data_IF_467572199211
#
_entry.id   IF_467572199211
#
_cell.length_a   1.000
_cell.length_b   1.000
_cell.length_c   1.000
_cell.angle_alpha   90.00
_cell.angle_beta   90.00
_cell.angle_gamma   90.00
#
_symmetry.space_group_name_H-M   'P 1'
#
loop_
_entity.id
_entity.type
_entity.pdbx_description
1 polymer ?
#
# COMPACT_ATOMS: atom_id res chain seq x y z
N UNK A 1 -8.57 48.95 22.70
CA UNK A 1 -9.08 48.02 23.97
C UNK A 1 -8.73 46.64 23.86
N UNK A 2 -8.05 46.35 24.33
CA UNK A 2 -7.84 44.72 24.50
C UNK A 2 -9.01 44.63 25.47
N UNK A 3 -9.66 42.99 25.23
CA UNK A 3 -10.28 42.42 25.61
C UNK A 3 -9.88 40.93 26.84
N UNK A 4 -10.06 40.89 27.78
CA UNK A 4 -9.60 39.96 28.62
C UNK A 4 -10.37 39.12 29.26
N UNK A 5 -10.60 37.53 28.52
CA UNK A 5 -11.47 36.76 28.37
C UNK A 5 -13.03 37.33 27.84
N UNK A 6 -13.35 37.71 27.02
CA UNK A 6 -14.59 37.92 26.58
C UNK A 6 -15.26 37.00 25.71
N UNK A 7 -16.82 36.64 27.05
CA UNK A 7 -17.68 35.94 26.81
C UNK A 7 -18.36 36.11 25.38
N UNK A 8 -18.67 35.48 24.20
CA UNK A 8 -19.37 35.28 22.77
C UNK A 8 -20.52 34.96 23.30
N UNK A 9 -21.96 35.74 22.72
CA UNK A 9 -22.79 35.28 23.12
C UNK A 9 -23.29 33.62 22.71
N UNK A 10 -23.63 33.91 21.14
CA UNK A 10 -24.10 32.86 20.28
C UNK A 10 -23.26 33.11 18.88
N UNK A 11 -23.15 33.92 18.33
CA UNK A 11 -22.29 34.13 16.87
C UNK A 11 -21.19 35.38 16.92
N UNK A 12 -20.35 34.75 16.17
CA UNK A 12 -19.00 35.91 15.63
C UNK A 12 -20.27 36.45 14.00
N UNK A 13 -20.37 38.49 14.00
CA UNK A 13 -20.71 38.54 12.51
C UNK A 13 -19.42 39.12 12.24
N UNK A 14 -19.79 38.95 10.29
CA UNK A 14 -19.30 40.24 9.80
C UNK A 14 -19.55 41.45 10.20
N UNK A 15 -18.55 42.31 9.23
CA UNK A 15 -19.32 44.02 8.75
C UNK A 15 -20.60 44.12 8.65
N UNK A 16 -21.10 43.58 8.07
CA UNK A 16 -22.21 43.56 7.59
C UNK A 16 -23.58 42.77 8.39
N UNK A 17 -23.18 42.43 9.61
CA UNK A 17 -23.79 41.80 10.74
C UNK A 17 -24.32 40.32 10.35
N UNK A 18 -23.68 39.68 8.96
CA UNK A 18 -24.42 38.27 8.81
C UNK A 18 -23.25 37.43 9.99
N UNK A 19 -23.45 36.30 10.16
CA UNK A 19 -23.34 35.24 10.99
C UNK A 19 -21.76 34.66 10.24
N UNK A 20 -20.52 34.85 11.08
CA UNK A 20 -19.07 34.41 10.24
C UNK A 20 -19.14 32.91 10.76
N UNK A 21 -19.39 33.06 12.48
CA UNK A 21 -18.97 31.83 13.41
C UNK A 21 -20.44 31.55 14.21
N UNK A 22 -20.64 30.56 14.12
CA UNK A 22 -22.53 30.16 14.94
C UNK A 22 -21.31 29.51 16.10
N UNK A 23 -21.29 29.80 17.48
CA UNK A 23 -21.08 29.08 18.49
C UNK A 23 -21.84 28.41 19.42
N UNK A 24 -22.46 27.19 19.18
CA UNK A 24 -23.43 26.59 19.96
C UNK A 24 -22.81 25.97 21.30
N UNK A 25 -23.01 25.99 22.17
CA UNK A 25 -22.65 25.48 23.26
C UNK A 25 -22.93 24.35 23.90
N UNK A 26 -22.42 23.37 24.54
CA UNK A 26 -22.87 22.45 25.02
C UNK A 26 -22.79 22.03 26.39
N UNK A 27 -23.92 21.60 27.36
CA UNK A 27 -23.38 21.71 29.05
C UNK A 27 -22.65 20.67 29.00
N UNK A 28 -21.72 21.20 30.55
CA UNK A 28 -20.58 20.23 31.00
C UNK A 28 -19.58 20.18 29.88
N UNK A 29 -19.27 20.50 28.39
CA UNK A 29 -18.25 20.61 27.80
C UNK A 29 -17.07 20.56 28.11
N UNK A 30 -16.00 19.47 27.92
CA UNK A 30 -14.59 19.85 28.56
C UNK A 30 -13.91 19.26 27.37
N UNK A 31 -14.10 19.28 25.89
CA UNK A 31 -13.52 19.02 24.51
C UNK A 31 -14.07 20.46 23.94
N UNK A 32 -13.07 21.32 23.49
CA UNK A 32 -13.09 22.51 22.68
C UNK A 32 -12.19 22.45 21.33
N UNK A 33 -12.38 23.16 20.53
CA UNK A 33 -11.49 23.60 19.58
C UNK A 33 -10.25 24.75 19.71
N UNK A 34 -9.11 24.12 19.98
CA UNK A 34 -8.27 25.52 19.61
C UNK A 34 -7.28 26.15 18.47
N UNK A 35 -7.48 27.28 18.22
CA UNK A 35 -6.81 28.30 17.07
C UNK A 35 -5.39 28.37 17.90
N UNK A 36 -4.67 28.27 16.78
CA UNK A 36 -3.30 28.60 17.24
C UNK A 36 -2.91 29.62 15.85
N UNK A 37 -1.62 30.58 15.90
CA UNK A 37 -1.11 31.45 15.46
C UNK A 37 0.38 30.69 15.56
N UNK A 38 1.13 31.22 14.49
CA UNK A 38 2.71 30.30 14.57
C UNK A 38 3.55 31.60 13.83
N UNK A 39 4.65 31.42 14.44
CA UNK A 39 6.00 32.12 14.19
C UNK A 39 6.13 32.23 12.35
N UNK A 40 6.88 32.84 11.68
CA UNK A 40 7.34 33.01 10.61
C UNK A 40 7.82 31.46 10.45
N UNK A 41 7.60 30.93 8.98
CA UNK A 41 8.19 29.50 8.82
C UNK A 41 7.51 27.53 9.73
N UNK A 42 6.14 28.35 10.19
CA UNK A 42 5.81 27.44 10.67
C UNK A 42 4.07 28.19 10.46
N UNK A 43 3.26 26.62 10.49
CA UNK A 43 1.74 26.96 10.10
C UNK A 43 0.80 26.98 11.59
N UNK A 44 0.04 27.85 11.07
CA UNK A 44 -1.07 27.89 12.09
C UNK A 44 -1.98 26.68 12.34
N UNK A 45 -2.32 26.45 13.69
CA UNK A 45 -3.58 25.12 13.58
C UNK A 45 -4.66 25.67 14.24
N UNK A 46 -5.51 24.38 13.86
CA UNK A 46 -6.85 24.20 14.72
C UNK A 46 -6.75 22.69 15.32
N UNK A 47 -7.11 22.04 16.46
CA UNK A 47 -6.57 21.53 17.19
C UNK A 47 -8.00 21.27 18.17
N UNK A 48 -8.28 19.92 17.81
CA UNK A 48 -9.48 19.44 19.39
C UNK A 48 -8.39 19.01 20.76
N UNK A 49 -9.22 19.89 21.75
CA UNK A 49 -8.43 20.05 23.25
C UNK A 49 -9.32 19.14 23.51
N UNK A 50 -8.74 18.63 25.13
CA UNK A 50 -9.50 18.61 26.39
C UNK A 50 -9.28 17.02 27.21
N UNK A 51 -10.14 16.24 26.94
CA UNK A 51 -9.69 14.74 27.35
C UNK A 51 -8.51 13.93 26.49
N UNK A 52 -7.82 13.02 27.04
CA UNK A 52 -7.05 12.73 26.30
C UNK A 52 -6.76 11.81 24.92
N UNK A 53 -7.95 12.04 24.43
CA UNK A 53 -8.63 10.75 23.59
C UNK A 53 -9.88 11.91 22.82
N UNK A 54 -9.88 13.32 22.07
CA UNK A 54 -10.80 13.63 21.23
C UNK A 54 -10.18 13.76 19.79
N UNK A 55 -11.46 13.50 19.02
CA UNK A 55 -11.28 13.64 17.50
C UNK A 55 -11.71 15.36 17.07
N UNK A 56 -10.84 15.62 15.76
CA UNK A 56 -11.54 16.98 15.35
C UNK A 56 -12.61 16.33 13.96
N UNK A 57 -13.52 17.21 14.11
CA UNK A 57 -15.17 16.28 13.20
C UNK A 57 -15.02 17.34 12.32
N UNK A 58 -14.88 17.25 10.51
CA UNK A 58 -14.86 18.40 10.23
C UNK A 58 -16.23 17.97 9.18
N UNK A 59 -17.27 18.45 9.28
CA UNK A 59 -19.07 18.07 8.70
C UNK A 59 -18.92 19.17 7.56
N UNK A 60 -18.48 18.82 6.59
CA UNK A 60 -19.09 19.40 5.06
C UNK A 60 -21.16 19.23 5.05
N UNK A 61 -22.00 20.31 4.35
CA UNK A 61 -23.00 20.17 4.60
C UNK A 61 -23.32 19.98 3.18
N UNK A 62 -24.42 18.72 3.39
CA UNK A 62 -25.16 18.33 1.91
C UNK A 62 -24.04 17.84 0.87
N UNK A 63 -24.41 17.79 -0.45
CA UNK A 63 -22.56 17.44 -0.94
C UNK A 63 -21.65 17.86 -1.34
N UNK A 64 -21.54 18.95 -0.27
CA UNK A 64 -20.11 19.22 -0.08
C UNK A 64 -19.18 18.53 0.31
N UNK A 65 -17.78 18.94 -0.27
CA UNK A 65 -16.66 18.31 0.27
C UNK A 65 -15.38 18.99 1.35
N UNK A 66 -14.68 18.50 2.16
CA UNK A 66 -13.64 19.24 2.39
C UNK A 66 -12.48 19.40 1.18
N UNK A 67 -12.27 20.69 1.29
CA UNK A 67 -11.58 21.12 0.20
C UNK A 67 -9.96 21.83 0.71
N UNK A 68 -9.24 21.60 0.44
CA UNK A 68 -8.04 22.75 0.64
C UNK A 68 -7.45 23.00 -0.68
N UNK A 69 -6.99 25.06 -0.95
CA UNK A 69 -6.77 25.48 -1.99
C UNK A 69 -8.12 25.21 -2.82
N UNK A 70 -9.09 24.99 -2.79
CA UNK A 70 -10.37 24.81 -3.64
C UNK A 70 -10.34 23.57 -4.21
N UNK A 71 -9.35 22.48 -3.86
CA UNK A 71 -9.23 21.27 -4.39
C UNK A 71 -10.27 20.40 -2.97
N UNK A 72 -10.76 19.13 -3.36
CA UNK A 72 -11.14 18.27 -2.42
C UNK A 72 -9.46 17.76 -1.77
N UNK A 73 -9.95 17.62 -0.42
CA UNK A 73 -8.33 17.39 0.36
C UNK A 73 -8.86 15.41 0.02
N UNK A 74 -7.50 15.21 -0.72
CA UNK A 74 -7.13 13.47 -0.64
C UNK A 74 -6.52 12.99 0.47
N UNK A 75 -7.36 11.51 1.06
CA UNK A 75 -7.09 10.76 2.50
C UNK A 75 -5.34 10.23 1.58
N UNK A 76 -4.19 10.59 2.04
CA UNK A 76 -3.53 9.33 1.68
C UNK A 76 -3.34 8.10 2.49
N UNK A 77 -3.15 7.40 2.04
CA UNK A 77 -3.20 5.86 3.21
C UNK A 77 -2.12 4.82 2.28
N UNK A 78 -2.05 3.62 3.16
CA UNK A 78 -1.64 2.37 2.09
C UNK A 78 -2.79 1.49 2.13
N UNK A 79 -2.83 1.29 0.84
CA UNK A 79 -4.07 0.27 0.79
C UNK A 79 -2.98 -1.26 -0.22
N UNK A 80 -3.81 -2.30 -0.25
CA UNK A 80 -3.01 -3.76 -0.72
C UNK A 80 -3.78 -4.66 -1.92
N UNK A 81 -3.73 -5.17 -2.58
CA UNK A 81 -4.01 -6.14 -3.78
C UNK A 81 -3.08 -6.94 -3.32
N UNK A 82 -3.95 -7.97 -3.36
CA UNK A 82 -3.11 -9.56 -3.34
C UNK A 82 -3.50 -10.33 -4.51
N UNK A 83 -2.62 -10.68 -5.13
CA UNK A 83 -2.08 -11.54 -6.32
C UNK A 83 -2.27 -13.43 -6.42
N UNK A 84 -2.97 -13.78 -5.81
CA UNK A 84 -2.51 -15.84 -6.15
C UNK A 84 -2.14 -16.27 -7.03
N UNK A 85 -0.94 -16.99 -6.86
CA UNK A 85 0.09 -17.79 -7.69
C UNK A 85 -0.92 -18.23 -8.83
N UNK A 86 -2.38 -18.27 -8.63
CA UNK A 86 -3.20 -19.00 -10.11
C UNK A 86 -3.44 -17.65 -10.69
N UNK A 87 -3.18 -16.54 -10.87
CA UNK A 87 -3.61 -15.01 -11.53
C UNK A 87 -2.01 -14.76 -12.11
N UNK A 88 -1.19 -15.94 -11.81
CA UNK A 88 0.39 -15.31 -11.99
C UNK A 88 0.70 -16.50 -13.52
N UNK A 89 1.52 -16.43 -14.24
CA UNK A 89 2.05 -17.30 -15.05
C UNK A 89 3.31 -17.11 -14.65
N UNK A 90 3.90 -18.30 -15.52
CA UNK A 90 5.78 -18.62 -15.26
C UNK A 90 5.87 -18.22 -17.25
N UNK A 91 7.05 -17.23 -16.78
CA UNK A 91 7.88 -16.43 -17.78
C UNK A 91 8.10 -17.86 -19.00
N UNK A 92 8.27 -17.63 -20.38
CA UNK A 92 8.99 -18.82 -21.60
C UNK A 92 9.54 -19.14 -20.87
N UNK A 93 10.61 -18.07 -21.02
CA UNK A 93 12.00 -18.33 -20.11
C UNK A 93 12.65 -18.63 -18.77
N UNK A 94 12.78 -19.96 -18.27
CA UNK A 94 13.23 -19.92 -17.05
C UNK A 94 11.59 -19.89 -15.97
N UNK A 95 10.44 -20.16 -16.45
CA UNK A 95 9.29 -19.60 -15.91
C UNK A 95 9.45 -20.85 -14.78
N UNK A 96 9.24 -20.43 -13.51
CA UNK A 96 8.97 -21.41 -12.27
C UNK A 96 7.54 -22.23 -12.85
N UNK A 97 7.25 -23.45 -12.50
CA UNK A 97 6.63 -24.57 -12.51
C UNK A 97 5.33 -24.17 -11.89
N UNK A 98 3.97 -24.38 -12.86
CA UNK A 98 2.41 -23.76 -12.03
C UNK A 98 2.01 -25.36 -11.69
N UNK A 99 1.97 -25.45 -10.21
CA UNK A 99 1.08 -26.63 -9.51
C UNK A 99 0.22 -26.70 -8.85
N UNK A 100 -0.30 -27.82 -9.02
CA UNK A 100 -1.16 -27.69 -7.96
C UNK A 100 -1.08 -29.17 -6.86
N UNK A 101 -0.70 -28.76 -5.55
CA UNK A 101 -0.41 -29.46 -4.41
C UNK A 101 -1.49 -29.90 -3.32
N UNK A 102 -1.99 -30.90 -3.14
CA UNK A 102 -2.82 -31.77 -2.23
C UNK A 102 -1.78 -31.37 -0.80
N UNK A 103 -2.34 -31.38 0.41
CA UNK A 103 -1.52 -31.31 1.80
C UNK A 103 -2.13 -32.51 2.12
N UNK A 104 -3.75 -32.98 2.34
CA UNK A 104 -4.39 -34.14 2.45
C UNK A 104 -5.24 -34.21 2.00
N UNK A 105 -6.02 -35.23 1.98
CA UNK A 105 -7.37 -35.35 1.36
C UNK A 105 -8.57 -34.14 2.16
N UNK A 106 -9.35 -33.74 1.76
CA UNK A 106 -10.19 -33.21 2.23
C UNK A 106 -9.92 -31.75 3.22
N UNK A 107 -7.98 -31.48 2.63
CA UNK A 107 -8.22 -30.10 3.36
C UNK A 107 -7.07 -29.67 2.15
N UNK A 108 -7.27 -27.86 2.38
CA UNK A 108 -6.82 -26.92 1.52
C UNK A 108 -5.83 -27.36 0.27
N UNK A 109 -6.06 -27.62 -0.99
CA UNK A 109 -5.07 -28.01 -2.05
C UNK A 109 -4.89 -26.61 -2.00
N UNK A 110 -3.57 -26.35 -2.51
CA UNK A 110 -2.36 -25.19 -2.73
C UNK A 110 -2.20 -24.70 -4.33
N UNK A 111 -2.69 -23.83 -4.86
CA UNK A 111 -1.95 -23.28 -6.16
C UNK A 111 -0.71 -22.76 -6.10
N UNK A 112 0.40 -23.25 -6.47
CA UNK A 112 1.55 -22.72 -6.26
C UNK A 112 2.28 -22.47 -7.72
N UNK A 113 3.37 -21.67 -7.46
CA UNK A 113 4.44 -21.44 -8.87
C UNK A 113 5.72 -21.98 -7.66
N UNK A 114 6.30 -22.88 -8.20
CA UNK A 114 7.15 -23.79 -7.30
C UNK A 114 8.38 -23.33 -7.84
N UNK A 115 9.55 -22.40 -7.14
CA UNK A 115 10.63 -22.11 -7.81
C UNK A 115 12.00 -23.16 -7.67
N UNK A 116 12.45 -23.19 -8.21
CA UNK A 116 13.59 -24.28 -8.65
C UNK A 116 14.84 -23.57 -7.28
N UNK A 117 15.46 -24.80 -6.60
CA UNK A 117 16.55 -24.51 -5.21
C UNK A 117 17.84 -23.58 -6.44
N UNK A 118 18.28 -23.97 -7.68
CA UNK A 118 19.29 -23.67 -8.32
C UNK A 118 19.48 -22.63 -9.05
N UNK A 119 18.21 -22.08 -9.62
CA UNK A 119 18.37 -21.67 -11.05
C UNK A 119 17.29 -20.90 -11.21
N UNK A 120 17.45 -19.20 -11.25
CA UNK A 120 16.82 -18.17 -11.32
C UNK A 120 15.49 -18.05 -12.04
N UNK A 121 14.51 -18.67 -11.43
CA UNK A 121 12.98 -18.85 -12.37
C UNK A 121 12.35 -17.36 -12.15
N UNK A 122 11.65 -17.18 -13.06
CA UNK A 122 10.49 -16.34 -13.14
C UNK A 122 8.74 -16.29 -13.30
N UNK A 123 8.00 -15.76 -12.56
CA UNK A 123 6.79 -15.80 -12.77
C UNK A 123 5.82 -13.89 -13.23
N UNK A 124 5.00 -13.70 -14.04
CA UNK A 124 5.05 -12.64 -14.27
C UNK A 124 3.00 -12.19 -14.31
N UNK A 125 2.66 -11.23 -13.72
CA UNK A 125 1.27 -10.92 -13.35
C UNK A 125 1.24 -9.62 -14.17
N UNK A 126 0.19 -9.18 -13.86
CA UNK A 126 0.10 -7.55 -14.40
C UNK A 126 -1.71 -7.17 -13.74
N UNK A 127 -1.49 -5.83 -13.62
CA UNK A 127 -2.70 -4.93 -12.12
C UNK A 127 -2.90 -3.74 -13.46
N UNK A 128 -4.09 -3.19 -13.69
CA UNK A 128 -4.21 -2.07 -14.26
C UNK A 128 -4.58 -1.24 -12.66
N UNK A 129 -4.35 -0.47 -12.34
CA UNK A 129 -3.82 0.08 -11.04
C UNK A 129 -4.56 0.45 -10.78
N UNK A 130 -5.39 0.83 -9.33
CA UNK A 130 -6.45 1.62 -8.97
C UNK A 130 -5.97 3.23 -9.36
N UNK A 131 -6.94 3.78 -9.74
CA UNK A 131 -6.98 5.39 -9.83
C UNK A 131 -6.11 6.24 -8.36
N UNK A 132 -6.94 5.59 -7.70
CA UNK A 132 -6.48 6.48 -5.93
C UNK A 132 -4.54 5.83 -5.87
N UNK A 133 -4.24 5.00 -7.24
CA UNK A 133 -2.99 4.91 -6.81
C UNK A 133 -2.23 6.34 -6.77
N UNK A 134 -1.17 6.76 -5.77
CA UNK A 134 0.33 7.98 -6.26
C UNK A 134 0.92 7.56 -7.14
N UNK A 135 0.85 6.71 -7.74
CA UNK A 135 2.00 6.51 -9.16
C UNK A 135 3.50 6.51 -8.39
N UNK A 136 3.22 6.25 -6.83
CA UNK A 136 5.07 6.17 -6.47
C UNK A 136 5.11 4.52 -5.97
N UNK A 137 6.08 4.79 -5.85
CA UNK A 137 6.97 3.13 -5.16
C UNK A 137 5.87 2.19 -4.47
N UNK A 138 6.08 1.02 -4.94
CA UNK A 138 5.36 0.22 -4.21
C UNK A 138 6.42 -0.59 -3.19
N UNK A 139 5.69 -1.58 -2.46
CA UNK A 139 6.32 -2.45 -1.94
C UNK A 139 5.61 -3.40 -1.63
N UNK A 140 6.18 -4.74 -0.86
CA UNK A 140 5.48 -6.12 -1.71
C UNK A 140 5.96 -6.99 -0.37
N UNK A 141 4.90 -8.22 -0.22
CA UNK A 141 5.07 -9.17 0.53
C UNK A 141 4.99 -10.52 0.06
N UNK A 142 5.94 -11.48 0.12
CA UNK A 142 5.58 -13.09 -0.85
C UNK A 142 5.30 -13.99 0.61
N UNK A 143 4.22 -14.97 -0.04
CA UNK A 143 3.60 -15.59 0.92
C UNK A 143 4.20 -16.79 0.21
N UNK A 144 4.74 -18.07 1.15
CA UNK A 144 5.34 -18.85 0.19
C UNK A 144 5.13 -20.32 1.37
N UNK A 145 5.46 -21.36 0.73
CA UNK A 145 5.66 -22.56 1.59
C UNK A 145 6.82 -23.31 1.24
N UNK A 146 7.70 -24.10 2.38
CA UNK A 146 9.22 -25.10 1.79
C UNK A 146 8.77 -26.43 1.23
N UNK A 147 9.18 -26.72 0.41
CA UNK A 147 9.11 -28.18 -0.47
C UNK A 147 9.71 -28.83 0.46
N UNK A 148 10.24 -28.58 1.37
CA UNK A 148 11.79 -29.25 2.21
C UNK A 148 11.63 -28.99 3.83
N UNK A 149 12.30 -29.59 4.87
CA UNK A 149 12.75 -29.06 5.96
C UNK A 149 13.62 -27.74 6.05
N UNK A 150 14.02 -27.76 5.24
CA UNK A 150 15.81 -26.88 4.88
C UNK A 150 15.47 -25.32 5.95
N UNK A 151 16.42 -24.62 6.21
CA UNK A 151 15.86 -23.46 7.15
C UNK A 151 16.74 -22.58 6.44
N UNK A 152 17.14 -22.79 5.04
CA UNK A 152 18.37 -21.72 4.61
C UNK A 152 17.49 -20.77 4.57
N UNK A 153 17.74 -19.88 3.94
CA UNK A 153 17.29 -17.95 3.39
C UNK A 153 16.95 -18.66 1.76
N UNK A 154 15.74 -17.98 1.60
CA UNK A 154 15.24 -17.75 0.46
C UNK A 154 15.28 -16.28 -0.20
N UNK A 155 15.78 -16.31 -1.66
CA UNK A 155 15.84 -14.34 -1.90
C UNK A 155 14.32 -14.61 -3.29
N UNK A 156 13.65 -13.92 -2.91
CA UNK A 156 12.64 -13.63 -3.83
C UNK A 156 12.85 -11.97 -4.40
N UNK A 157 12.64 -11.59 -5.65
CA UNK A 157 12.69 -10.39 -6.26
C UNK A 157 11.33 -9.80 -7.34
N UNK A 158 10.96 -8.24 -7.06
CA UNK A 158 10.23 -8.12 -7.54
C UNK A 158 10.95 -6.33 -8.79
N UNK A 159 10.42 -6.63 -9.65
CA UNK A 159 10.31 -5.37 -11.24
C UNK A 159 8.96 -4.80 -11.07
N UNK A 160 8.80 -3.83 -11.89
CA UNK A 160 7.59 -3.54 -12.70
C UNK A 160 7.55 -2.82 -13.74
N UNK A 161 7.14 -2.59 -14.39
CA UNK A 161 6.77 -1.63 -15.63
C UNK A 161 5.41 -1.06 -16.06
N UNK A 162 5.16 -0.25 -16.11
CA UNK A 162 4.11 0.76 -17.08
C UNK A 162 3.63 0.73 -18.13
N UNK A 163 2.72 0.51 -18.90
CA UNK A 163 2.62 0.59 -19.88
C UNK A 163 0.77 1.61 -20.29
N UNK A 164 1.52 2.60 -20.49
CA UNK A 164 0.39 3.21 -21.46
C UNK A 164 -0.31 3.12 -22.55
N UNK A 165 -1.50 3.56 -23.12
CA UNK A 165 -2.29 3.27 -24.25
C UNK A 165 -1.43 3.76 -25.77
N UNK A 166 -1.12 2.98 -26.36
CA UNK A 166 -0.25 2.94 -27.44
C UNK A 166 0.75 2.40 -27.28
N UNK A 167 1.80 2.27 -26.01
CA UNK A 167 3.00 1.99 -25.65
C UNK A 167 3.05 0.37 -26.39
N UNK A 168 5.00 0.21 -26.80
CA UNK A 168 5.37 -1.23 -26.79
C UNK A 168 5.15 -1.58 -25.81
N UNK A 169 4.81 -3.04 -25.53
CA UNK A 169 4.86 -4.11 -24.16
C UNK A 169 6.32 -4.35 -24.51
N UNK A 170 7.16 -4.21 -25.50
CA UNK A 170 8.20 -4.79 -25.48
C UNK A 170 9.34 -3.54 -24.32
N UNK A 171 9.12 -3.63 -23.65
CA UNK A 171 10.24 -2.53 -22.15
C UNK A 171 10.74 -3.34 -21.43
N UNK A 172 11.72 -3.09 -20.83
CA UNK A 172 12.91 -3.13 -19.75
C UNK A 172 11.50 -3.04 -18.67
N UNK A 173 12.16 -4.14 -17.64
CA UNK A 173 11.27 -3.93 -15.97
C UNK A 173 12.21 -2.65 -15.68
N UNK A 174 11.82 -1.96 -14.48
CA UNK A 174 12.80 -1.65 -13.50
C UNK A 174 13.11 -2.67 -12.93
N UNK A 175 14.42 -1.91 -11.80
CA UNK A 175 15.43 -2.05 -11.20
C UNK A 175 14.99 -3.19 -9.89
N UNK A 176 14.87 -4.56 -10.30
CA UNK A 176 14.54 -5.58 -9.18
C UNK A 176 14.64 -4.96 -7.83
N UNK A 177 14.04 -5.11 -6.65
CA UNK A 177 14.13 -5.54 -5.45
C UNK A 177 13.65 -6.63 -4.68
N UNK A 178 14.77 -6.86 -4.01
CA UNK A 178 14.77 -8.31 -3.33
C UNK A 178 14.47 -7.85 -1.62
N UNK A 179 13.36 -9.01 -1.39
CA UNK A 179 13.35 -9.21 -0.12
C UNK A 179 13.99 -10.96 -0.09
N UNK A 180 14.46 -11.29 1.90
CA UNK A 180 15.22 -12.19 1.59
C UNK A 180 14.04 -13.31 3.31
N UNK A 181 14.16 -14.52 3.13
CA UNK A 181 13.00 -14.69 3.82
C UNK A 181 13.49 -16.51 4.10
N UNK A 182 13.57 -17.07 5.39
CA UNK A 182 14.26 -18.26 6.29
C UNK A 182 13.06 -19.46 5.98
N UNK A 183 13.56 -20.40 5.64
CA UNK A 183 12.59 -21.38 5.74
C UNK A 183 12.58 -21.48 7.58
N UNK A 184 11.15 -22.20 7.30
CA UNK A 184 10.74 -22.38 9.32
C UNK A 184 11.11 -23.98 9.23
N UNK A 185 11.89 -24.82 8.57
CA UNK A 185 12.01 -26.38 8.92
C UNK A 185 11.08 -27.11 8.51
N UNK A 186 9.87 -26.44 8.55
CA UNK A 186 8.29 -27.31 8.21
C UNK A 186 7.64 -26.88 6.94
N UNK A 187 7.43 -28.50 6.39
CA UNK A 187 6.71 -28.39 5.24
C UNK A 187 5.54 -28.35 5.22
N UNK A 188 4.70 -27.59 4.10
CA UNK A 188 3.49 -26.94 3.93
C UNK A 188 2.94 -26.03 5.33
N UNK A 189 4.01 -25.41 6.12
CA UNK A 189 3.66 -24.35 6.71
C UNK A 189 3.86 -22.89 5.60
N UNK A 190 2.31 -22.14 6.07
CA UNK A 190 2.53 -20.75 5.38
C UNK A 190 4.10 -19.54 6.00
N UNK A 191 4.63 -19.33 5.28
CA UNK A 191 5.61 -18.01 5.54
C UNK A 191 5.02 -16.82 4.79
N UNK A 192 5.35 -15.93 5.18
CA UNK A 192 5.05 -14.48 4.84
C UNK A 192 6.65 -13.47 5.07
N UNK A 193 6.97 -13.13 3.94
CA UNK A 193 8.22 -12.11 4.18
C UNK A 193 8.24 -11.41 4.74
N UNK A 194 9.40 -10.42 5.24
CA UNK A 194 9.48 -9.44 5.48
C UNK A 194 8.67 -8.15 4.60
N UNK A 195 8.01 -6.97 4.58
CA UNK A 195 7.76 -6.01 3.80
C UNK A 195 9.24 -5.43 2.77
N UNK A 196 9.18 -5.71 1.51
CA UNK A 196 10.47 -5.23 0.94
C UNK A 196 10.74 -3.81 1.27
N UNK A 197 11.97 -3.27 0.21
CA UNK A 197 12.08 -2.18 0.04
C UNK A 197 10.90 -1.42 -1.00
N UNK A 198 11.31 -0.07 -1.37
CA UNK A 198 10.73 0.51 -2.43
C UNK A 198 11.03 -0.25 -3.75
N UNK A 199 10.03 -0.35 -4.47
CA UNK A 199 9.84 -1.31 -5.80
C UNK A 199 9.67 0.45 -7.07
N UNK A 200 10.17 0.91 -7.56
CA UNK A 200 10.17 1.13 -8.15
C UNK A 200 9.35 1.23 -9.85
N UNK A 201 8.10 1.36 -10.09
CA UNK A 201 7.73 1.30 -11.40
C UNK A 201 8.19 1.89 -12.68
N UNK A 202 9.02 1.07 -13.95
CA UNK A 202 9.13 1.90 -14.81
C UNK A 202 8.24 2.53 -15.89
N UNK A 203 8.86 3.19 -16.88
CA UNK A 203 7.47 3.31 -17.72
C UNK A 203 6.97 4.61 -17.39
N UNK A 204 7.31 5.15 -16.53
CA UNK A 204 6.70 6.53 -16.24
C UNK A 204 5.18 6.24 -15.84
N UNK A 205 4.40 5.65 -14.88
CA UNK A 205 3.33 5.26 -14.32
C UNK A 205 2.37 6.54 -14.41
N UNK A 206 1.06 6.24 -14.97
CA UNK A 206 -0.09 6.81 -14.58
C UNK A 206 -1.23 6.07 -13.57
N UNK A 207 -2.21 6.77 -13.38
CA UNK A 207 -3.72 6.39 -12.72
C UNK A 207 -4.15 5.33 -14.19
N UNK A 208 -4.65 4.32 -14.04
CA UNK A 208 -5.72 3.41 -14.53
C UNK A 208 -5.01 2.80 -15.62
N UNK A 209 -3.44 2.84 -15.99
CA UNK A 209 -2.27 2.11 -17.02
C UNK A 209 -2.52 1.04 -16.34
N UNK A 210 -1.81 -0.18 -17.09
CA UNK A 210 -1.81 -1.29 -16.72
C UNK A 210 -0.25 -1.84 -16.27
N UNK A 211 0.27 -1.99 -15.67
CA UNK A 211 1.64 -2.50 -14.76
C UNK A 211 1.72 -3.64 -15.17
N UNK A 212 3.01 -4.03 -15.26
CA UNK A 212 3.53 -5.55 -15.92
C UNK A 212 4.59 -5.67 -14.76
N UNK A 213 4.26 -6.64 -13.78
CA UNK A 213 5.68 -7.82 -12.67
C UNK A 213 5.97 -8.66 -13.05
N UNK A 214 7.45 -8.68 -12.89
CA UNK A 214 7.88 -9.88 -12.84
C UNK A 214 8.41 -10.68 -11.35
N UNK A 215 8.01 -11.29 -10.65
CA UNK A 215 8.74 -12.06 -9.39
C UNK A 215 9.98 -12.91 -9.56
N UNK A 216 10.39 -13.32 -8.66
CA UNK A 216 11.64 -14.36 -9.13
C UNK A 216 11.92 -14.56 -7.93
N UNK A 217 12.86 -15.78 -8.18
CA UNK A 217 13.56 -16.14 -6.94
C UNK A 217 15.21 -16.15 -7.44
N UNK A 218 15.71 -15.37 -6.98
CA UNK A 218 17.31 -14.86 -7.17
C UNK A 218 18.17 -16.84 -6.17
N UNK A 219 18.11 -17.67 -7.11
CA UNK A 219 18.39 -18.91 -6.30
C UNK A 219 20.06 -19.10 -6.72
N UNK A 220 20.51 -18.19 -7.40
CA UNK A 220 21.94 -18.21 -8.12
C UNK A 220 22.88 -17.32 -6.87
N UNK A 221 22.24 -16.46 -6.16
CA UNK A 221 22.47 -14.93 -5.34
C UNK A 221 23.81 -15.91 -4.17
N UNK A 222 24.67 -15.51 -4.03
CA UNK A 222 25.29 -15.88 -2.58
C UNK A 222 24.64 -15.97 -1.23
N UNK A 223 23.74 -15.23 -1.21
CA UNK A 223 22.59 -15.23 -0.05
C UNK A 223 21.55 -16.54 0.18
N UNK A 224 20.89 -16.65 -1.40
CA UNK A 224 19.93 -17.92 -1.21
C UNK A 224 20.53 -19.10 -0.78
N UNK A 225 20.29 -19.44 0.14
CA UNK A 225 20.74 -21.17 1.08
C UNK A 225 19.81 -21.96 0.99
N UNK A 226 18.48 -21.40 0.60
CA UNK A 226 16.81 -22.25 0.77
C UNK A 226 17.66 -23.30 -0.30
N UNK A 227 18.05 -24.80 -0.19
CA UNK A 227 18.46 -25.66 -0.92
C UNK A 227 17.59 -26.79 -1.15
N UNK A 228 15.71 -26.25 -1.63
CA UNK A 228 14.84 -26.72 -2.12
C UNK A 228 13.89 -25.48 -2.58
N UNK A 229 13.10 -26.24 -3.62
CA UNK A 229 12.17 -25.79 -4.32
C UNK A 229 11.21 -24.84 -3.20
N UNK A 230 11.12 -23.60 -3.30
CA UNK A 230 10.41 -22.59 -2.71
C UNK A 230 8.58 -22.55 -3.39
N UNK A 231 7.76 -22.81 -2.83
CA UNK A 231 6.53 -22.71 -3.54
C UNK A 231 5.19 -21.71 -3.05
N UNK A 232 5.53 -20.72 -3.95
CA UNK A 232 5.12 -19.26 -4.07
C UNK A 232 3.23 -19.77 -3.75
N UNK A 233 2.59 -19.19 -3.15
CA UNK A 233 1.27 -19.21 -3.11
C UNK A 233 0.26 -18.01 -3.01
N UNK A 234 1.30 -16.55 -3.42
CA UNK A 234 0.77 -15.21 -4.08
C UNK A 234 2.09 -14.45 -3.23
N UNK A 235 1.65 -13.23 -4.15
CA UNK A 235 2.37 -11.45 -3.58
C UNK A 235 1.62 -11.04 -3.12
N UNK A 236 1.29 -10.04 -2.21
CA UNK A 236 0.90 -8.74 -1.85
C UNK A 236 1.41 -7.66 -1.74
N UNK A 237 1.21 -6.80 -3.15
CA UNK A 237 1.10 -5.74 -3.20
C UNK A 237 0.96 -4.43 -2.25
N UNK A 238 1.91 -3.40 -1.62
CA UNK A 238 1.17 -2.59 -1.33
C UNK A 238 1.49 -1.55 -1.53
N UNK A 239 0.20 -0.14 -1.90
CA UNK A 239 0.57 1.08 -2.66
C UNK A 239 0.39 1.98 -1.69
N UNK A 240 0.38 3.46 -1.54
CA UNK A 240 -0.31 4.52 -1.42
C UNK A 240 -0.97 5.40 -2.41
N UNK A 241 -2.08 5.75 -1.42
CA UNK A 241 -3.21 6.25 -1.93
C UNK A 241 -3.25 7.67 -2.19
N UNK A 242 -3.69 8.11 -3.17
CA UNK A 242 -3.97 10.08 -2.91
C UNK A 242 -5.33 9.92 -2.73
N UNK A 243 -6.23 9.16 -2.98
CA UNK A 243 -7.77 9.56 -3.10
C UNK A 243 -8.31 8.18 -2.77
N UNK A 244 -9.55 8.80 -2.10
CA UNK A 244 -10.34 7.97 -1.52
C UNK A 244 -10.95 6.83 -2.19
N UNK A 245 -11.05 6.84 -3.69
CA UNK A 245 -11.50 5.93 -4.66
C UNK A 245 -11.18 6.37 -5.98
N UNK A 246 -11.52 5.75 -7.01
CA UNK A 246 -11.55 6.22 -8.37
C UNK A 246 -12.08 6.92 -9.42
N UNK A 247 -13.13 7.56 -8.23
CA UNK A 247 -13.66 8.43 -9.07
C UNK A 247 -13.38 9.81 -9.70
#
# INVERSE_FOLDING_TARGET
KTLTSPKIGTNILDTNGNELINLTATGSSVNEITLANAATGNAPTITASGETNVSLNLVPKGTGTLQGGGSAIKIAGKETIWIPSSAMYPATTNGAAAEQVETTATRPDMKVLDFDASTDQFAQFSIAMPKSWNEGTLTYQVYWTPASTNTGDCIFGLQAVACADSDTIDVVYGTAVTVTDAGIGTVEDQQISSESGAVTVAGSPAAGEQTYFQLYRDANAGGDTFSANARVLGVKIFFTTDAANDA
#
